data_IF_235519606869
#
_entry.id   IF_235519606869
#
_cell.length_a   1.000
_cell.length_b   1.000
_cell.length_c   1.000
_cell.angle_alpha   90.00
_cell.angle_beta   90.00
_cell.angle_gamma   90.00
#
_symmetry.space_group_name_H-M   'P 1'
#
loop_
_entity.id
_entity.type
_entity.pdbx_description
1 polymer ?
#
# COMPACT_ATOMS: atom_id res chain seq x y z
N UNK A 1 -5.15 10.23 -1.83
CA UNK A 1 -3.91 9.78 -2.50
C UNK A 1 -4.76 11.47 -3.97
N UNK A 2 -3.82 12.55 -3.83
CA UNK A 2 -4.83 13.38 -5.18
C UNK A 2 -4.24 13.54 -6.20
N UNK A 3 -3.17 12.80 -6.74
CA UNK A 3 -2.85 12.81 -8.20
C UNK A 3 -1.55 11.42 -8.31
N UNK A 4 -1.44 11.22 -9.81
CA UNK A 4 -0.54 10.33 -9.78
C UNK A 4 1.21 10.41 -9.00
N UNK A 5 1.41 11.64 -9.08
CA UNK A 5 2.73 11.20 -7.50
C UNK A 5 2.31 11.21 -6.48
N UNK A 6 0.90 11.02 -5.99
CA UNK A 6 0.55 10.36 -4.83
C UNK A 6 0.20 8.74 -4.38
N UNK A 7 -0.28 8.21 -5.82
CA UNK A 7 0.18 6.89 -5.83
C UNK A 7 1.37 6.06 -5.94
N UNK A 8 2.00 7.26 -7.29
CA UNK A 8 3.28 6.45 -7.10
C UNK A 8 4.25 6.21 -5.73
N UNK A 9 3.50 7.84 -4.88
CA UNK A 9 4.77 7.20 -3.80
C UNK A 9 4.41 6.40 -2.98
N UNK A 10 2.87 5.96 -2.58
CA UNK A 10 2.40 4.68 -2.20
C UNK A 10 2.98 2.82 -2.88
N UNK A 11 2.81 3.23 -3.52
CA UNK A 11 3.81 2.06 -4.56
C UNK A 11 5.04 1.87 -4.51
N UNK A 12 6.15 3.45 -4.62
CA UNK A 12 7.23 3.22 -4.61
C UNK A 12 7.27 2.99 -3.05
N UNK A 13 6.78 2.86 -1.78
CA UNK A 13 7.24 2.47 -0.48
C UNK A 13 7.07 1.05 -0.35
N UNK A 14 6.07 0.52 -0.97
CA UNK A 14 5.41 -0.78 -0.72
C UNK A 14 5.77 -2.00 -1.33
N UNK A 15 6.70 -1.01 -2.56
CA UNK A 15 7.84 -1.89 -3.26
C UNK A 15 8.85 -2.57 -2.74
N UNK A 16 9.26 -1.84 -1.60
CA UNK A 16 10.31 -2.13 -0.77
C UNK A 16 10.22 -3.15 -0.07
N UNK A 17 8.77 -3.72 0.35
CA UNK A 17 8.39 -4.73 1.50
C UNK A 17 7.87 -5.79 0.45
N UNK A 18 6.80 -5.71 -0.34
CA UNK A 18 5.91 -6.34 -0.64
C UNK A 18 6.30 -6.16 -2.40
N UNK A 19 6.18 -7.59 -2.74
CA UNK A 19 6.12 -7.36 -4.54
C UNK A 19 5.36 -6.86 -5.31
N UNK A 20 5.62 -6.28 -6.36
CA UNK A 20 4.56 -5.86 -7.21
C UNK A 20 3.70 -6.65 -7.50
N UNK A 21 3.83 -8.43 -7.52
CA UNK A 21 2.12 -8.82 -7.91
C UNK A 21 1.69 -9.23 -6.71
N UNK A 22 1.84 -8.78 -5.54
CA UNK A 22 1.10 -8.50 -4.69
C UNK A 22 0.53 -7.42 -3.96
N UNK A 23 0.59 -6.66 -4.35
CA UNK A 23 -0.45 -5.15 -4.21
C UNK A 23 -1.26 -4.84 -5.68
N UNK A 24 -2.31 -4.43 -5.52
CA UNK A 24 -2.76 -2.79 -6.31
C UNK A 24 -2.88 -1.58 -5.39
N UNK A 25 -2.38 -0.45 -6.09
CA UNK A 25 -2.39 1.13 -5.65
C UNK A 25 -3.52 1.65 -6.81
N UNK A 26 -4.38 2.19 -6.41
CA UNK A 26 -6.06 2.48 -7.34
C UNK A 26 -6.17 3.67 -7.11
N UNK A 27 -6.07 4.34 -8.01
CA UNK A 27 -6.21 6.11 -7.44
C UNK A 27 -7.49 6.91 -7.68
N UNK A 28 -8.24 6.08 -8.73
CA UNK A 28 -9.86 6.46 -8.55
C UNK A 28 -10.36 5.86 -7.23
N UNK A 29 -9.97 4.78 -6.99
CA UNK A 29 -10.97 4.25 -5.95
C UNK A 29 -10.13 4.84 -4.61
N UNK A 30 -9.26 5.38 -4.38
CA UNK A 30 -8.43 5.72 -3.11
C UNK A 30 -8.26 4.52 -2.51
N UNK A 31 -7.84 3.19 -2.90
CA UNK A 31 -7.56 2.01 -2.16
C UNK A 31 -5.99 1.54 -2.51
N UNK A 32 -5.79 0.89 -1.43
CA UNK A 32 -4.98 0.15 -1.52
C UNK A 32 -5.07 -1.47 -0.88
N UNK A 33 -4.95 -2.60 -2.14
CA UNK A 33 -5.31 -3.72 -1.52
C UNK A 33 -3.58 -4.44 -1.43
N UNK A 34 -3.53 -5.59 -0.36
CA UNK A 34 -2.46 -6.41 -0.11
C UNK A 34 -3.04 -7.70 -0.41
N UNK A 35 -2.29 -8.56 -1.22
CA UNK A 35 -2.85 -9.76 -0.71
C UNK A 35 -1.65 -10.93 -1.17
N UNK A 36 -2.24 -12.17 -0.38
CA UNK A 36 -1.07 -13.16 -0.31
C UNK A 36 -1.07 -13.23 -1.88
N UNK A 37 0.16 -13.68 -1.82
CA UNK A 37 1.15 -14.66 -3.23
C UNK A 37 2.10 -15.44 -3.15
N UNK A 38 2.81 -15.27 -3.98
CA UNK A 38 4.28 -16.18 -3.64
C UNK A 38 5.46 -15.60 -2.69
N UNK A 39 5.47 -14.73 -2.12
CA UNK A 39 5.96 -13.52 -1.00
C UNK A 39 5.26 -14.12 0.68
N UNK A 40 5.64 -14.43 1.92
CA UNK A 40 5.21 -13.81 2.90
C UNK A 40 5.01 -12.43 2.80
N UNK A 41 3.53 -11.87 3.44
CA UNK A 41 3.28 -10.47 3.18
C UNK A 41 3.54 -10.56 4.66
N UNK A 42 4.32 -9.05 5.04
CA UNK A 42 4.60 -8.55 6.12
C UNK A 42 3.22 -7.91 6.91
N UNK A 43 3.86 -8.13 8.14
CA UNK A 43 2.31 -7.81 9.38
C UNK A 43 1.94 -6.43 8.50
N UNK A 44 0.39 -6.44 8.88
CA UNK A 44 -0.84 -5.63 8.84
C UNK A 44 0.11 -4.12 9.32
N UNK A 45 0.84 -4.25 10.63
CA UNK A 45 1.37 -2.86 10.92
C UNK A 45 2.64 -2.40 10.33
N UNK A 46 3.41 -3.57 9.96
CA UNK A 46 4.42 -2.76 8.95
C UNK A 46 3.96 -2.24 7.65
N UNK A 47 2.87 -2.25 7.04
CA UNK A 47 2.37 -2.07 5.99
C UNK A 47 1.96 -1.08 6.12
N UNK A 48 1.19 -1.18 6.84
CA UNK A 48 0.37 0.60 7.23
C UNK A 48 1.15 1.58 7.71
N UNK A 49 2.10 1.47 8.73
CA UNK A 49 2.96 2.47 8.90
C UNK A 49 3.54 2.62 7.46
N UNK A 50 4.26 1.71 6.83
CA UNK A 50 5.22 1.98 5.76
C UNK A 50 4.52 2.81 4.43
N UNK A 51 2.73 2.92 4.37
CA UNK A 51 2.38 3.87 4.17
C UNK A 51 2.12 5.31 4.54
N UNK A 52 2.02 5.31 5.81
CA UNK A 52 1.65 6.56 6.77
C UNK A 52 3.03 7.40 6.55
N UNK A 53 3.84 6.30 6.32
CA UNK A 53 5.52 7.43 5.94
C UNK A 53 5.46 8.18 5.10
N UNK A 54 4.70 7.83 3.90
CA UNK A 54 4.05 8.58 2.54
C UNK A 54 3.77 9.59 2.86
N UNK A 55 3.44 10.21 3.95
CA UNK A 55 2.65 11.49 4.36
C UNK A 55 1.31 11.05 3.48
N UNK A 56 0.61 10.58 3.25
CA UNK A 56 -0.86 10.32 3.16
C UNK A 56 -1.75 9.56 4.51
N UNK A 57 -2.76 10.53 4.76
CA UNK A 57 -3.73 9.93 5.30
C UNK A 57 -4.54 8.57 5.07
N UNK A 58 -4.54 8.17 5.93
CA UNK A 58 -5.13 6.40 5.92
C UNK A 58 -6.52 6.46 6.35
N UNK A 59 -7.17 6.78 5.71
CA UNK A 59 -8.58 6.83 6.35
C UNK A 59 -9.90 5.40 7.22
N UNK A 60 -9.27 4.09 6.61
CA UNK A 60 -9.54 2.79 7.28
C UNK A 60 -8.23 2.19 6.66
N UNK A 61 -8.73 0.87 7.36
CA UNK A 61 -7.70 0.07 7.07
C UNK A 61 -8.42 -1.37 7.82
N UNK A 62 -8.02 -2.41 7.21
CA UNK A 62 -8.07 -3.68 7.91
C UNK A 62 -8.07 -4.66 7.47
N UNK A 63 -7.49 -5.66 8.11
CA UNK A 63 -7.01 -7.17 7.73
C UNK A 63 -7.96 -8.14 7.66
N UNK A 64 -8.20 -8.72 6.79
CA UNK A 64 -8.79 -10.26 6.66
C UNK A 64 -8.20 -11.29 6.79
#
# INVERSE_FOLDING_TARGET
MTCGGCSGAVTRALTKIIPPSQFEVNLESQTVKVFAGEQELPPFETVTEKIAKTGKEIRASKAL
#
